data_IF_240854749656
#
_entry.id   IF_240854749656
#
_cell.length_a   1.000
_cell.length_b   1.000
_cell.length_c   1.000
_cell.angle_alpha   90.00
_cell.angle_beta   90.00
_cell.angle_gamma   90.00
#
_symmetry.space_group_name_H-M   'P 1'
#
loop_
_entity.id
_entity.type
_entity.pdbx_description
1 polymer ?
#
# COMPACT_ATOMS: atom_id res chain seq x y z
N UNK A 1 21.21 -3.94 10.63
CA UNK A 1 21.83 -4.39 9.27
C UNK A 1 22.09 -3.79 8.42
N UNK A 2 23.19 -3.67 7.51
CA UNK A 2 23.86 -2.18 6.27
C UNK A 2 22.67 -2.17 5.38
N UNK A 3 22.20 -1.62 5.10
CA UNK A 3 20.80 -1.35 3.78
C UNK A 3 22.11 -1.46 2.55
N UNK A 4 21.97 -2.61 2.24
CA UNK A 4 21.71 -3.07 0.23
C UNK A 4 21.91 -1.89 -0.54
N UNK A 5 23.08 -1.52 -0.68
CA UNK A 5 23.11 0.01 -1.66
C UNK A 5 22.90 -0.43 -3.19
N UNK A 6 21.61 -0.07 -3.93
CA UNK A 6 21.71 -0.55 -5.63
C UNK A 6 23.19 0.23 -6.50
N UNK A 7 24.16 -0.19 -6.29
CA UNK A 7 25.52 -0.29 -7.33
C UNK A 7 25.47 0.29 -8.56
N UNK A 8 24.88 -0.35 -9.68
CA UNK A 8 24.74 -0.51 -11.27
C UNK A 8 23.50 -1.36 -11.46
N UNK A 9 23.21 -0.46 -12.77
CA UNK A 9 22.32 -1.46 -13.27
C UNK A 9 22.77 -1.97 -14.81
N UNK A 10 22.81 -3.05 -15.34
CA UNK A 10 22.66 -3.39 -16.67
C UNK A 10 21.84 -3.87 -17.43
N UNK A 11 21.74 -3.05 -18.15
CA UNK A 11 20.35 -3.69 -19.34
C UNK A 11 21.05 -4.45 -20.11
N UNK A 12 19.99 -5.62 -20.82
CA UNK A 12 20.95 -6.41 -21.83
C UNK A 12 19.41 -6.28 -22.83
N UNK A 13 20.05 -6.00 -24.17
CA UNK A 13 18.55 -6.08 -25.22
C UNK A 13 18.81 -7.10 -25.96
N UNK A 14 18.02 -7.50 -26.86
CA UNK A 14 17.38 -8.73 -27.43
C UNK A 14 18.65 -9.21 -28.67
N UNK A 15 19.60 -8.29 -29.23
CA UNK A 15 20.39 -8.62 -29.84
C UNK A 15 22.25 -9.11 -29.07
N UNK A 16 21.89 -9.37 -27.72
CA UNK A 16 22.53 -9.87 -26.64
C UNK A 16 23.55 -8.45 -26.05
N UNK A 17 23.47 -7.51 -26.84
CA UNK A 17 24.45 -6.41 -26.03
C UNK A 17 23.91 -5.69 -24.64
N UNK A 18 25.15 -5.50 -23.94
CA UNK A 18 24.48 -4.79 -22.47
C UNK A 18 25.47 -3.45 -22.26
N UNK A 19 24.48 -2.75 -21.55
CA UNK A 19 24.83 -1.30 -21.09
C UNK A 19 24.81 -1.81 -19.86
N UNK A 20 25.98 -0.92 -19.48
CA UNK A 20 25.76 -0.16 -18.00
C UNK A 20 25.70 0.95 -17.16
N UNK A 21 24.91 1.62 -16.35
CA UNK A 21 25.34 2.79 -15.80
C UNK A 21 25.57 2.48 -13.70
N UNK A 22 26.16 3.29 -13.51
CA UNK A 22 26.55 3.48 -11.87
C UNK A 22 24.46 3.75 -11.80
N UNK A 23 23.93 3.48 -10.69
CA UNK A 23 22.62 3.93 -10.04
C UNK A 23 22.63 5.09 -10.00
N UNK A 24 23.87 6.02 -9.14
CA UNK A 24 23.37 7.56 -8.93
C UNK A 24 23.69 7.97 -10.30
N UNK A 25 24.06 7.46 -11.36
CA UNK A 25 24.02 8.34 -12.56
C UNK A 25 23.00 8.39 -13.21
N UNK A 26 21.41 7.54 -12.72
CA UNK A 26 20.24 7.37 -13.12
C UNK A 26 19.99 9.32 -12.82
N UNK A 27 18.27 9.41 -13.58
CA UNK A 27 17.30 10.29 -12.82
C UNK A 27 17.11 9.91 -11.91
N UNK A 28 16.35 11.05 -11.03
CA UNK A 28 16.10 10.75 -9.92
C UNK A 28 14.15 10.42 -10.19
N UNK A 29 13.66 10.16 -11.08
CA UNK A 29 12.80 9.50 -11.98
C UNK A 29 12.75 7.99 -11.79
N UNK A 30 13.81 7.47 -12.69
CA UNK A 30 14.28 6.42 -12.95
C UNK A 30 14.44 5.05 -11.91
N UNK A 31 15.69 6.06 -11.08
CA UNK A 31 15.77 5.51 -9.78
C UNK A 31 14.85 4.98 -9.19
N UNK A 32 13.50 6.04 -8.46
CA UNK A 32 12.61 5.48 -8.00
C UNK A 32 11.93 4.55 -8.75
N UNK A 33 11.19 4.34 -10.01
CA UNK A 33 10.88 3.26 -10.70
C UNK A 33 11.92 2.29 -10.34
N UNK A 34 12.74 2.31 -10.69
CA UNK A 34 13.35 0.95 -10.61
C UNK A 34 13.50 0.46 -9.01
N UNK A 35 13.16 1.23 -8.20
CA UNK A 35 13.16 1.06 -6.63
C UNK A 35 11.91 0.87 -6.29
N UNK A 36 11.35 0.52 -7.12
CA UNK A 36 9.64 0.25 -7.48
C UNK A 36 9.74 -1.14 -7.66
N UNK A 37 10.41 -1.90 -8.26
CA UNK A 37 10.64 -3.02 -8.77
C UNK A 37 10.68 -4.11 -7.81
N UNK A 38 9.68 -5.31 -7.68
CA UNK A 38 9.70 -6.48 -6.67
C UNK A 38 10.88 -7.46 -6.46
N UNK A 39 11.14 -7.26 -8.23
CA UNK A 39 12.45 -8.29 -7.92
C UNK A 39 14.02 -7.53 -8.00
N UNK A 40 14.11 -6.45 -7.77
CA UNK A 40 15.59 -5.62 -7.82
C UNK A 40 15.78 -5.47 -5.98
N UNK A 41 15.03 -5.38 -5.75
CA UNK A 41 15.01 -4.79 -3.83
C UNK A 41 13.78 -5.83 -2.97
N UNK A 42 13.82 -6.30 -2.16
CA UNK A 42 13.75 -6.82 -0.73
C UNK A 42 13.99 -5.73 0.09
N UNK A 43 13.91 -4.07 -0.81
CA UNK A 43 14.07 -2.79 0.09
C UNK A 43 12.81 -2.47 0.84
N UNK A 44 13.29 -2.99 1.97
CA UNK A 44 12.08 -2.35 2.88
C UNK A 44 12.80 -1.46 4.52
N UNK A 45 13.02 -0.33 4.20
CA UNK A 45 13.55 0.47 5.01
C UNK A 45 13.10 0.26 6.81
N UNK A 46 12.00 -0.31 6.64
CA UNK A 46 11.58 -0.29 8.22
C UNK A 46 11.31 -1.57 8.61
N UNK A 47 11.85 -2.89 8.25
CA UNK A 47 11.94 -4.24 8.56
C UNK A 47 10.68 -4.82 8.65
N UNK A 48 10.42 -5.73 9.94
CA UNK A 48 9.56 -5.87 10.66
C UNK A 48 8.49 -4.74 10.96
N UNK A 49 8.58 -3.40 10.93
CA UNK A 49 7.85 -2.95 11.53
C UNK A 49 6.73 -1.67 10.44
N UNK A 50 6.74 -2.19 9.46
CA UNK A 50 5.43 -2.02 8.47
C UNK A 50 4.01 -1.81 9.03
N UNK A 51 3.59 -0.46 8.26
CA UNK A 51 2.63 -0.04 8.75
C UNK A 51 2.11 -0.07 7.23
N UNK A 52 0.69 -0.59 7.14
CA UNK A 52 0.03 -0.42 6.29
C UNK A 52 -1.47 0.37 5.99
N UNK A 53 -1.28 1.41 4.96
CA UNK A 53 -2.38 2.20 4.40
C UNK A 53 -3.59 0.90 3.79
N UNK A 54 -4.76 0.87 3.95
CA UNK A 54 -5.78 0.15 2.87
C UNK A 54 -6.68 0.83 2.32
N UNK A 55 -7.45 1.39 1.74
CA UNK A 55 -7.84 2.12 0.34
C UNK A 55 -9.06 1.51 0.22
N UNK A 56 -10.40 1.41 0.63
CA UNK A 56 -11.40 1.01 0.05
C UNK A 56 -12.60 1.71 -0.72
N UNK A 57 -12.53 1.21 -1.80
CA UNK A 57 -13.75 2.05 -3.06
C UNK A 57 -15.10 1.64 -2.91
N UNK A 58 -15.81 1.79 -3.42
CA UNK A 58 -17.26 1.31 -3.58
C UNK A 58 -17.79 0.74 -4.38
N UNK A 59 -16.62 0.73 -5.68
CA UNK A 59 -16.64 -1.01 -6.13
C UNK A 59 -16.10 -2.36 -5.89
N UNK A 60 -15.84 -2.23 -3.92
CA UNK A 60 -15.62 -3.16 -3.44
C UNK A 60 -14.06 -3.48 -3.48
N UNK A 61 -13.55 -3.00 -4.09
CA UNK A 61 -11.94 -2.92 -4.37
C UNK A 61 -11.24 -2.18 -3.32
N UNK A 62 -9.80 -2.70 -2.88
CA UNK A 62 -8.74 -2.28 -1.63
C UNK A 62 -7.29 -2.31 -2.41
N UNK A 63 -7.30 -0.90 -2.07
CA UNK A 63 -5.90 -0.91 -2.45
C UNK A 63 -4.89 -0.70 -1.12
N UNK A 64 -3.83 -1.07 -1.45
CA UNK A 64 -2.70 -1.35 -0.28
C UNK A 64 -1.39 -0.56 -0.36
N UNK A 65 -0.86 0.21 0.31
CA UNK A 65 0.57 0.99 0.18
C UNK A 65 1.14 0.78 1.90
N UNK A 66 2.52 0.56 1.38
CA UNK A 66 3.12 0.48 2.62
C UNK A 66 3.35 2.25 3.04
N UNK A 67 3.52 2.39 4.22
CA UNK A 67 3.86 3.99 4.66
C UNK A 67 4.76 3.75 5.94
N UNK A 68 4.98 4.76 5.87
CA UNK A 68 6.56 5.13 7.02
C UNK A 68 5.87 4.64 8.39
N UNK A 69 6.49 3.69 8.96
CA UNK A 69 6.66 3.48 10.30
C UNK A 69 6.49 4.36 11.62
N UNK A 70 6.90 5.16 11.48
CA UNK A 70 6.89 6.64 12.36
C UNK A 70 5.36 7.15 12.48
N UNK A 71 4.38 6.77 11.18
CA UNK A 71 3.09 7.30 10.95
C UNK A 71 2.24 6.73 12.49
N UNK A 72 1.72 7.73 12.58
CA UNK A 72 0.69 7.22 14.02
C UNK A 72 -0.97 7.31 13.86
N UNK A 73 -1.35 8.63 12.98
CA UNK A 73 -2.54 8.44 12.86
C UNK A 73 -2.90 9.22 11.96
N UNK A 74 -4.26 8.94 11.12
CA UNK A 74 -4.94 10.01 9.93
C UNK A 74 -5.19 11.34 10.32
N UNK A 75 -4.71 12.31 9.74
CA UNK A 75 -4.61 13.96 10.01
C UNK A 75 -5.98 14.07 9.44
N UNK A 76 -6.03 14.07 7.80
CA UNK A 76 -7.24 14.85 7.14
C UNK A 76 -7.22 13.70 5.71
N UNK A 77 -8.87 13.67 5.23
CA UNK A 77 -8.60 13.13 4.02
C UNK A 77 -9.30 14.37 2.92
N UNK A 78 -9.05 15.39 1.94
CA UNK A 78 -9.70 15.79 1.02
C UNK A 78 -9.49 15.97 -0.44
N UNK A 79 -10.31 16.18 -1.08
CA UNK A 79 -10.33 15.76 -2.73
C UNK A 79 -10.35 17.66 -3.17
N UNK A 80 -9.36 18.08 -3.86
CA UNK A 80 -9.41 18.76 -5.06
C UNK A 80 -9.81 18.32 -6.44
N UNK A 81 -10.65 19.50 -6.97
CA UNK A 81 -11.41 18.94 -8.35
C UNK A 81 -10.84 20.24 -9.05
N UNK A 82 -10.51 19.74 -10.25
CA UNK A 82 -9.94 21.17 -11.18
C UNK A 82 -10.35 20.84 -12.48
N UNK A 83 -9.37 20.20 -13.37
CA UNK A 83 -10.20 19.22 -14.71
C UNK A 83 -9.63 17.97 -14.18
N UNK A 84 -9.06 17.54 -13.65
CA UNK A 84 -9.21 16.29 -12.69
C UNK A 84 -9.46 16.23 -11.24
N UNK A 85 -9.41 15.05 -10.68
CA UNK A 85 -10.15 15.32 -9.29
C UNK A 85 -8.17 14.42 -8.88
N UNK A 86 -8.19 15.43 -7.86
CA UNK A 86 -6.71 14.55 -7.04
C UNK A 86 -7.14 14.98 -5.69
N UNK A 87 -7.25 13.50 -4.95
CA UNK A 87 -7.73 13.04 -3.80
C UNK A 87 -5.56 13.18 -2.52
N UNK A 88 -6.13 13.74 -1.48
CA UNK A 88 -4.98 13.94 -0.63
C UNK A 88 -5.11 13.58 0.62
N UNK A 89 -4.42 12.55 1.27
CA UNK A 89 -4.60 12.14 2.59
C UNK A 89 -3.19 11.85 3.44
N UNK A 90 -3.02 12.98 4.23
CA UNK A 90 -2.47 13.39 5.23
C UNK A 90 -2.53 12.42 6.32
N UNK A 91 -1.33 11.79 6.35
CA UNK A 91 -0.60 11.11 8.07
C UNK A 91 0.41 11.52 8.84
N UNK A 92 -0.25 12.10 10.63
CA UNK A 92 0.71 12.70 11.18
C UNK A 92 2.75 11.56 12.01
N UNK A 93 3.10 12.20 11.28
CA UNK A 93 4.60 11.54 11.73
C UNK A 93 4.97 12.11 13.19
N UNK A 94 5.68 10.88 13.99
CA UNK A 94 6.14 12.18 14.98
C UNK A 94 7.12 12.79 15.04
N UNK A 95 7.74 13.02 13.89
CA UNK A 95 9.16 14.21 13.99
C UNK A 95 7.91 15.34 13.30
N UNK A 96 6.36 15.68 13.73
CA UNK A 96 6.02 16.71 13.47
C UNK A 96 5.69 17.13 11.93
N UNK A 97 6.17 16.07 10.82
CA UNK A 97 6.64 16.49 9.34
C UNK A 97 5.19 15.27 8.47
N UNK A 98 3.80 16.05 8.44
CA UNK A 98 3.15 15.15 7.68
C UNK A 98 3.36 14.44 6.46
N UNK A 99 3.43 12.69 6.25
CA UNK A 99 3.10 12.07 5.49
C UNK A 99 2.12 12.42 4.35
N UNK A 100 2.18 12.90 3.62
CA UNK A 100 0.90 13.14 1.97
C UNK A 100 0.85 11.82 0.70
N UNK A 101 0.32 11.74 0.82
CA UNK A 101 0.13 10.61 -0.26
C UNK A 101 -1.10 10.90 -1.01
N UNK A 102 -0.61 10.78 -2.34
CA UNK A 102 -2.09 11.24 -3.44
C UNK A 102 -2.61 10.41 -3.89
N UNK A 103 -3.84 10.36 -4.24
CA UNK A 103 -4.85 9.69 -4.50
C UNK A 103 -5.46 9.91 -6.00
N UNK A 104 -5.04 9.05 -7.05
CA UNK A 104 -5.34 9.51 -8.54
C UNK A 104 -6.33 9.00 -8.78
N UNK A 105 -6.83 7.75 -8.62
CA UNK A 105 -7.80 6.80 -8.98
C UNK A 105 -9.60 7.61 -8.03
N UNK A 106 -9.79 8.03 -8.87
CA UNK A 106 -11.67 8.23 -8.63
C UNK A 106 -11.63 8.44 -6.57
N UNK A 107 -11.15 9.32 -6.49
CA UNK A 107 -11.12 9.85 -5.25
C UNK A 107 -12.26 10.23 -4.51
N UNK A 108 -13.51 10.58 -5.28
CA UNK A 108 -14.54 10.68 -4.58
C UNK A 108 -15.59 9.70 -4.27
N UNK A 109 -14.92 8.57 -4.73
CA UNK A 109 -15.27 7.19 -4.97
C UNK A 109 -14.30 6.46 -3.53
N UNK A 110 -14.17 6.84 -2.78
CA UNK A 110 -13.34 6.23 -1.65
C UNK A 110 -14.37 6.01 -0.74
N UNK A 111 -14.59 5.18 -0.13
CA UNK A 111 -15.17 4.62 0.66
C UNK A 111 -14.91 4.76 2.25
N UNK A 112 -13.96 4.34 2.37
CA UNK A 112 -12.83 3.73 3.88
C UNK A 112 -11.40 3.81 3.70
N UNK A 113 -10.99 4.44 4.66
CA UNK A 113 -9.52 4.56 5.24
C UNK A 113 -9.34 3.41 6.22
N UNK A 114 -8.47 2.38 6.05
CA UNK A 114 -7.89 1.31 6.85
C UNK A 114 -6.48 2.19 7.20
N UNK A 115 -6.28 2.47 8.68
CA UNK A 115 -4.67 2.66 9.51
C UNK A 115 -4.71 2.63 10.64
N UNK A 116 -4.42 2.07 11.20
CA UNK A 116 -4.40 1.33 12.38
C UNK A 116 -5.82 1.03 12.89
N UNK A 117 -6.66 1.84 12.68
CA UNK A 117 -8.43 2.04 12.76
C UNK A 117 -8.74 2.00 11.73
N UNK A 118 -9.81 1.54 11.59
CA UNK A 118 -10.94 1.70 10.08
C UNK A 118 -11.45 3.20 10.25
N UNK A 119 -11.31 3.98 9.01
CA UNK A 119 -11.81 5.13 9.44
C UNK A 119 -13.43 5.12 7.83
N UNK A 120 -14.20 5.67 8.11
CA UNK A 120 -15.42 5.59 7.18
C UNK A 120 -15.06 7.30 6.77
N UNK A 121 -15.82 7.23 5.28
CA UNK A 121 -15.59 8.73 4.95
C UNK A 121 -16.95 9.13 4.42
N UNK A 122 -17.28 10.27 5.05
CA UNK A 122 -17.98 11.07 5.22
C UNK A 122 -18.45 12.71 4.21
N UNK A 123 -18.66 13.00 3.45
CA UNK A 123 -18.63 13.97 2.53
C UNK A 123 -18.93 15.12 4.03
N UNK A 124 -18.41 16.13 4.16
CA UNK A 124 -18.85 17.06 5.33
C UNK A 124 -19.26 18.79 4.64
N UNK A 125 -18.07 19.19 3.55
CA UNK A 125 -18.08 20.80 3.01
C UNK A 125 -17.71 20.73 1.58
N UNK A 126 -18.04 21.28 0.97
CA UNK A 126 -17.52 21.82 -0.59
C UNK A 126 -17.31 23.13 -0.63
N UNK A 127 -15.98 23.79 -1.10
CA UNK A 127 -15.98 25.10 -1.04
C UNK A 127 -15.16 25.28 -2.60
N UNK A 128 -15.95 26.59 -3.10
CA UNK A 128 -15.82 26.68 -4.70
C UNK A 128 -14.87 27.76 -4.87
N UNK A 129 -14.02 28.04 -5.55
CA UNK A 129 -12.68 29.26 -5.99
C UNK A 129 -12.98 29.17 -7.13
N UNK A 130 -13.30 29.29 -7.86
CA UNK A 130 -13.28 29.90 -9.64
C UNK A 130 -13.83 28.44 -10.07
N UNK A 131 -12.85 27.98 -10.83
CA UNK A 131 -12.90 26.26 -11.63
C UNK A 131 -12.91 25.31 -10.53
N UNK A 132 -11.89 25.59 -9.04
CA UNK A 132 -11.35 25.03 -8.26
C UNK A 132 -12.67 24.73 -7.56
N UNK A 133 -12.86 22.82 -7.11
CA UNK A 133 -13.33 22.72 -5.63
C UNK A 133 -12.90 21.54 -4.75
N UNK A 134 -12.89 22.54 -3.46
CA UNK A 134 -11.96 21.14 -2.55
C UNK A 134 -13.51 20.74 -1.68
N UNK A 135 -13.20 19.37 -2.00
CA UNK A 135 -13.97 18.66 -1.12
C UNK A 135 -13.63 18.11 -0.09
N UNK A 136 -13.96 18.49 1.31
CA UNK A 136 -13.68 18.06 2.81
C UNK A 136 -14.51 17.03 3.34
N UNK A 137 -13.50 16.13 3.63
CA UNK A 137 -14.07 14.92 4.18
C UNK A 137 -14.32 14.86 5.68
N UNK A 138 -15.08 14.76 6.64
CA UNK A 138 -14.95 13.92 8.22
C UNK A 138 -14.20 12.20 7.67
N UNK A 139 -13.91 12.06 8.63
CA UNK A 139 -13.55 10.51 8.81
C UNK A 139 -14.07 10.15 10.51
N UNK A 140 -14.53 9.00 10.56
CA UNK A 140 -15.22 8.21 11.57
C UNK A 140 -14.92 6.84 12.04
N UNK A 141 -14.19 7.07 12.95
CA UNK A 141 -13.66 5.79 13.88
C UNK A 141 -14.49 4.61 13.48
N UNK A 142 -14.46 3.77 12.60
CA UNK A 142 -15.38 2.05 12.93
C UNK A 142 -14.69 1.03 12.75
N UNK A 143 -14.42 1.16 14.05
CA UNK A 143 -13.71 -0.33 14.38
C UNK A 143 -12.13 -0.57 14.23
N UNK A 144 -11.75 -1.61 14.96
CA UNK A 144 -10.53 -1.88 14.72
C UNK A 144 -9.79 -2.57 13.20
N UNK A 145 -8.99 -2.06 12.36
CA UNK A 145 -9.06 -2.56 11.12
C UNK A 145 -8.50 -3.60 11.08
N UNK A 146 -7.40 -4.37 11.78
CA UNK A 146 -6.52 -5.55 12.03
C UNK A 146 -7.37 -6.94 11.67
N UNK A 147 -8.44 -6.61 13.06
CA UNK A 147 -9.26 -7.57 13.44
C UNK A 147 -9.97 -8.12 12.11
N UNK A 148 -10.65 -7.20 11.58
CA UNK A 148 -12.00 -7.20 10.49
C UNK A 148 -11.03 -7.84 9.14
N UNK A 149 -9.97 -7.33 8.83
CA UNK A 149 -8.89 -7.91 7.37
C UNK A 149 -8.33 -9.27 7.61
N UNK A 150 -7.95 -9.48 9.02
CA UNK A 150 -7.78 -10.51 9.61
C UNK A 150 -8.62 -11.89 9.35
N UNK A 151 -9.86 -12.14 9.83
CA UNK A 151 -11.07 -12.44 9.64
C UNK A 151 -11.45 -12.76 7.88
N UNK A 152 -11.49 -11.28 7.59
CA UNK A 152 -11.72 -11.44 5.99
C UNK A 152 -10.44 -12.75 5.20
N UNK A 153 -8.97 -12.15 5.94
CA UNK A 153 -7.86 -13.38 5.21
C UNK A 153 -8.40 -14.19 5.20
N UNK A 154 -9.07 -15.01 6.75
CA UNK A 154 -8.92 -16.45 7.14
C UNK A 154 -10.33 -17.37 5.98
N UNK A 155 -10.98 -16.46 6.11
CA UNK A 155 -12.09 -16.66 5.23
C UNK A 155 -11.60 -16.82 3.62
N UNK A 156 -10.59 -15.86 3.43
CA UNK A 156 -10.47 -16.46 1.78
C UNK A 156 -9.52 -17.70 1.48
N UNK A 157 -8.92 -17.75 3.06
CA UNK A 157 -7.46 -19.40 2.94
C UNK A 157 -9.01 -20.32 2.58
N UNK A 158 -9.91 -20.30 3.77
CA UNK A 158 -11.08 -21.20 3.82
C UNK A 158 -11.21 -21.54 2.17
N UNK A 159 -12.16 -20.42 1.44
CA UNK A 159 -12.80 -20.86 0.39
C UNK A 159 -11.71 -21.18 -0.49
N UNK A 160 -10.69 -20.90 -0.66
CA UNK A 160 -9.02 -21.50 -1.17
C UNK A 160 -8.83 -22.57 -1.16
N UNK A 161 -9.22 -23.26 0.50
CA UNK A 161 -8.74 -24.97 0.41
C UNK A 161 -7.14 -24.81 1.66
N UNK A 162 -6.95 -23.69 1.44
CA UNK A 162 -5.40 -23.27 2.20
C UNK A 162 -5.83 -23.38 3.88
N UNK A 163 -4.82 -24.03 4.33
CA UNK A 163 -4.73 -24.54 5.99
C UNK A 163 -3.40 -23.09 6.12
N UNK A 164 -3.52 -22.34 7.41
CA UNK A 164 -3.11 -21.34 7.86
C UNK A 164 -1.52 -21.89 8.06
N UNK A 165 -1.82 -22.62 8.53
CA UNK A 165 -0.02 -23.09 8.87
C UNK A 165 0.76 -23.89 7.85
N UNK A 166 0.26 -23.89 6.94
CA UNK A 166 1.19 -23.89 5.53
C UNK A 166 1.74 -22.37 5.13
N UNK A 167 1.26 -21.75 5.41
CA UNK A 167 1.77 -20.34 5.14
C UNK A 167 3.12 -19.83 6.57
N UNK A 168 4.25 -20.53 5.71
CA UNK A 168 5.48 -19.67 6.87
C UNK A 168 5.74 -18.54 6.45
N UNK A 169 6.82 -18.01 6.76
CA UNK A 169 7.23 -16.62 6.33
C UNK A 169 8.09 -16.28 5.07
N UNK A 170 8.74 -17.64 4.99
CA UNK A 170 9.00 -17.93 3.19
C UNK A 170 8.17 -18.75 2.78
N UNK A 171 6.74 -18.53 2.66
CA UNK A 171 5.76 -18.93 1.80
C UNK A 171 5.56 -17.86 0.03
N UNK A 172 5.66 -17.11 0.34
CA UNK A 172 6.31 -16.13 -0.99
C UNK A 172 7.18 -16.67 -1.56
N UNK A 173 8.05 -17.31 -1.01
CA UNK A 173 9.76 -17.69 -1.39
C UNK A 173 9.21 -19.27 -2.15
N UNK A 174 8.58 -19.58 -1.44
CA UNK A 174 8.42 -21.26 -1.95
C UNK A 174 6.95 -21.70 -2.22
N UNK A 175 6.04 -20.56 -2.48
CA UNK A 175 4.93 -20.72 -3.09
C UNK A 175 4.47 -19.80 -3.85
N UNK A 176 4.87 -18.95 -5.05
CA UNK A 176 4.76 -17.98 -5.57
C UNK A 176 3.17 -17.20 -5.94
N UNK A 177 2.22 -18.40 -6.49
CA UNK A 177 1.44 -18.36 -6.51
C UNK A 177 -0.03 -18.08 -5.33
N UNK A 178 0.34 -18.47 -4.15
CA UNK A 178 -0.80 -18.34 -2.99
C UNK A 178 -1.01 -16.88 -2.89
N UNK A 179 -0.02 -15.97 -2.51
CA UNK A 179 -0.53 -14.59 -2.03
C UNK A 179 -1.29 -13.86 -2.90
N UNK A 180 -1.35 -14.39 -4.62
CA UNK A 180 -1.45 -13.60 -5.40
C UNK A 180 -3.34 -13.60 -5.65
N UNK A 181 -3.41 -15.54 -5.21
CA UNK A 181 -4.44 -16.15 -5.02
C UNK A 181 -5.34 -15.20 -4.66
N UNK A 182 -5.02 -15.37 -2.79
CA UNK A 182 -5.71 -14.78 -1.88
C UNK A 182 -5.73 -13.26 -2.13
N UNK A 183 -5.06 -12.41 -2.35
CA UNK A 183 -5.29 -11.03 -3.10
C UNK A 183 -6.22 -10.75 -3.90
N UNK A 184 -6.28 -11.35 -4.77
CA UNK A 184 -7.39 -11.51 -5.76
C UNK A 184 -8.86 -11.50 -4.86
N UNK A 185 -8.49 -12.70 -4.20
CA UNK A 185 -9.79 -13.14 -3.60
C UNK A 185 -10.69 -11.89 -2.71
N UNK A 186 -9.56 -11.14 -2.03
CA UNK A 186 -10.00 -10.61 -1.23
C UNK A 186 -10.03 -8.91 -1.64
N UNK A 187 -10.08 -8.76 -2.96
CA UNK A 187 -10.47 -7.92 -4.01
C UNK A 187 -8.80 -6.95 -3.59
N UNK A 188 -7.65 -7.13 -3.14
CA UNK A 188 -6.66 -6.48 -2.64
C UNK A 188 -5.73 -6.26 -4.19
N UNK A 189 -5.04 -4.54 -4.29
CA UNK A 189 -4.04 -4.67 -5.45
C UNK A 189 -3.60 -3.52 -4.61
N UNK A 190 -2.10 -3.35 -5.63
CA UNK A 190 -1.72 -2.08 -4.73
C UNK A 190 -1.53 -1.16 -5.26
N UNK A 191 -1.44 -0.11 -4.31
CA UNK A 191 -1.21 1.50 -4.71
C UNK A 191 -0.62 1.66 -6.19
N UNK A 192 1.06 1.25 -5.54
CA UNK A 192 2.05 1.63 -6.76
C UNK A 192 2.58 0.30 -6.79
N UNK A 193 3.30 -0.62 -5.88
CA UNK A 193 4.44 -1.60 -5.81
C UNK A 193 3.21 -3.05 -5.33
N UNK A 194 3.51 -3.64 -6.29
CA UNK A 194 3.28 -5.36 -6.15
C UNK A 194 3.21 -5.61 -4.84
N UNK A 195 4.91 -5.52 -4.61
CA UNK A 195 5.51 -5.82 -3.30
C UNK A 195 4.70 -5.10 -2.16
N UNK A 196 4.06 -4.07 -1.85
CA UNK A 196 3.29 -4.17 -0.73
C UNK A 196 1.81 -4.97 -0.64
N UNK A 197 1.46 -5.33 -1.71
CA UNK A 197 0.29 -6.74 -2.05
C UNK A 197 0.87 -7.56 -0.71
N UNK A 198 2.23 -7.70 -1.28
CA UNK A 198 3.04 -9.52 -0.98
C UNK A 198 3.18 -9.11 0.47
N UNK A 199 4.06 -8.13 0.84
CA UNK A 199 4.11 -7.70 2.31
C UNK A 199 3.18 -8.04 2.84
N UNK A 200 2.27 -7.07 2.74
CA UNK A 200 1.01 -7.21 3.46
C UNK A 200 0.09 -8.39 3.86
N UNK A 201 0.57 -9.30 2.40
CA UNK A 201 -0.06 -10.63 2.81
C UNK A 201 0.92 -11.48 3.82
N UNK A 202 1.98 -11.39 3.93
CA UNK A 202 2.81 -11.60 5.05
C UNK A 202 1.89 -10.99 6.53
N UNK A 203 2.16 -10.19 6.63
CA UNK A 203 1.77 -8.84 8.42
C UNK A 203 0.06 -10.02 8.09
N UNK A 204 -0.70 -9.89 6.88
CA UNK A 204 -1.67 -10.70 7.78
C UNK A 204 -1.75 -12.55 8.05
N UNK A 205 -0.70 -13.13 7.52
CA UNK A 205 -0.55 -14.63 7.97
C UNK A 205 0.25 -14.27 9.01
N UNK A 206 1.56 -13.61 9.16
CA UNK A 206 1.38 -13.29 10.79
C UNK A 206 0.65 -13.14 12.18
N UNK A 207 -0.32 -11.72 11.72
CA UNK A 207 -1.22 -11.74 12.80
C UNK A 207 -2.28 -13.18 12.33
N UNK A 208 -2.52 -13.38 11.49
CA UNK A 208 -4.22 -14.62 11.61
C UNK A 208 -3.04 -15.93 12.70
N UNK A 209 -1.66 -16.19 12.72
CA UNK A 209 -1.31 -17.38 13.45
C UNK A 209 -1.08 -17.15 14.64
N UNK A 210 -0.87 -16.04 15.52
CA UNK A 210 -1.24 -15.33 16.45
C UNK A 210 -2.37 -15.70 17.03
N UNK A 211 -3.05 -16.59 17.92
CA UNK A 211 -4.01 -16.96 18.30
C UNK A 211 -4.44 -15.51 19.27
N UNK A 212 -5.55 -14.80 19.83
CA UNK A 212 -5.46 -13.78 20.42
C UNK A 212 -5.47 -14.18 21.91
#
# INVERSE_FOLDING_TARGET
>A
MLRPKAKKIIVQFDDGTQTESAFEDLTAHLQRELLKQPVLFDFNPDGDNKKFLLLEWKDGWKEVMAVDSTCREINRYYVITRPEDTGRLSLNREDGYPELIEIGREPLNLKQIGFVNNHEIALKQSDREGKKVDHFFSLKMNGDLLSTIVEGFRKALNEEGIEIKTLSMDTFRQSPGIYPKIARRMGIRAVERQQDVLDFMDYLARNATQEP
#
